data_IF_092959217529
#
_entry.id   IF_092959217529
#
_cell.length_a   1.000
_cell.length_b   1.000
_cell.length_c   1.000
_cell.angle_alpha   90.00
_cell.angle_beta   90.00
_cell.angle_gamma   90.00
#
_symmetry.space_group_name_H-M   'P 1'
#
loop_
_entity.id
_entity.type
_entity.pdbx_description
1 polymer ?
#
# COMPACT_ATOMS: atom_id res chain seq x y z
N UNK A 1 -8.82 22.92 3.45
CA UNK A 1 -8.48 21.99 3.52
C UNK A 1 -7.24 20.95 2.63
N UNK A 2 -6.35 20.90 2.88
CA UNK A 2 -5.17 20.04 1.95
C UNK A 2 -5.42 18.54 1.94
N UNK A 3 -5.74 18.16 0.89
CA UNK A 3 -5.69 16.53 0.72
C UNK A 3 -4.21 15.73 1.32
N UNK A 4 -4.89 15.27 2.42
CA UNK A 4 -3.27 13.64 2.52
C UNK A 4 -3.26 12.89 1.43
N UNK A 5 -1.97 13.03 0.35
CA UNK A 5 -1.83 12.37 -0.94
C UNK A 5 -1.21 10.74 -0.34
N UNK A 6 -2.23 9.37 0.48
CA UNK A 6 -2.25 8.09 0.92
C UNK A 6 -0.34 7.14 0.09
N UNK A 7 -0.57 7.55 -1.43
CA UNK A 7 -0.32 6.76 -2.24
C UNK A 7 0.39 7.47 -3.71
N UNK A 8 1.92 7.86 -3.46
CA UNK A 8 2.33 8.11 -5.08
C UNK A 8 2.64 7.61 -6.34
N UNK A 9 2.11 7.63 -7.32
CA UNK A 9 2.49 7.20 -8.18
C UNK A 9 1.37 5.91 -8.22
N UNK A 10 0.39 5.64 -8.05
CA UNK A 10 -0.67 4.53 -7.64
C UNK A 10 0.00 3.52 -9.13
N UNK A 11 -0.17 4.15 -10.14
CA UNK A 11 -0.38 3.82 -11.51
C UNK A 11 0.68 2.42 -11.89
N UNK A 12 2.20 2.56 -10.67
CA UNK A 12 3.23 1.65 -10.47
C UNK A 12 2.34 0.28 -9.92
N UNK A 13 1.52 0.53 -9.01
CA UNK A 13 0.93 -0.50 -7.76
C UNK A 13 -0.12 -1.29 -8.44
N UNK A 14 -1.02 -0.67 -9.50
CA UNK A 14 -2.03 -1.21 -10.30
C UNK A 14 -2.11 -3.31 -9.86
N UNK A 15 -3.22 -3.42 -9.23
CA UNK A 15 -3.54 -4.67 -9.51
C UNK A 15 -2.34 -5.40 -8.20
N UNK A 16 -1.79 -4.60 -7.42
CA UNK A 16 -1.12 -4.88 -6.05
C UNK A 16 -1.32 -4.72 -4.56
N UNK A 17 -1.47 -5.87 -3.17
CA UNK A 17 -1.42 -4.84 -2.55
C UNK A 17 -0.15 -4.19 -2.08
N UNK A 18 0.15 -3.07 -1.26
CA UNK A 18 1.12 -2.03 -1.15
C UNK A 18 0.63 -2.09 0.74
N UNK A 19 1.86 -2.19 0.78
CA UNK A 19 2.35 -1.90 2.84
C UNK A 19 2.89 -0.72 2.44
N UNK A 20 2.47 0.75 3.63
CA UNK A 20 3.06 1.89 3.86
C UNK A 20 3.74 1.48 5.36
N UNK A 21 4.44 2.55 5.41
CA UNK A 21 5.11 2.34 7.19
C UNK A 21 3.81 2.75 7.74
N UNK A 22 2.95 3.64 8.14
CA UNK A 22 1.92 4.40 8.58
C UNK A 22 0.84 5.00 7.61
N UNK A 23 -0.06 5.13 8.05
CA UNK A 23 -1.20 6.09 8.15
C UNK A 23 -0.57 7.67 7.67
N UNK A 24 0.73 7.72 8.88
CA UNK A 24 1.53 9.43 8.39
C UNK A 24 2.40 9.46 7.81
N UNK A 25 3.14 8.19 7.28
CA UNK A 25 4.31 7.63 6.67
C UNK A 25 3.78 7.13 5.63
N UNK A 26 4.05 7.25 4.07
CA UNK A 26 3.18 7.04 3.13
C UNK A 26 4.88 6.24 2.02
N UNK A 27 5.63 5.96 2.44
CA UNK A 27 6.77 5.39 2.28
C UNK A 27 6.32 3.90 1.80
N UNK A 28 6.38 3.63 0.67
CA UNK A 28 6.26 2.38 0.09
C UNK A 28 7.00 1.40 0.38
N UNK A 29 6.89 0.21 1.38
CA UNK A 29 7.85 -0.54 2.37
C UNK A 29 7.73 -1.66 1.08
N UNK A 30 6.62 -2.55 0.67
CA UNK A 30 6.44 -3.78 -0.03
C UNK A 30 5.14 -3.24 -1.30
N UNK A 31 5.28 -4.33 -2.10
CA UNK A 31 3.94 -4.62 -2.87
C UNK A 31 4.27 -5.80 -3.34
N UNK A 32 3.11 -6.71 -3.51
CA UNK A 32 2.73 -7.34 -4.49
C UNK A 32 1.46 -8.19 -4.36
N UNK A 33 0.96 -9.51 -5.11
CA UNK A 33 -0.08 -10.15 -5.20
C UNK A 33 -0.67 -11.11 -3.70
N UNK A 34 0.35 -10.76 -2.69
CA UNK A 34 -0.21 -11.78 -1.39
C UNK A 34 0.33 -10.87 -0.23
N UNK A 35 -1.14 -10.28 0.41
CA UNK A 35 -1.08 -9.47 1.09
C UNK A 35 -0.37 -9.97 2.34
N UNK A 36 -0.51 -11.20 2.53
CA UNK A 36 0.32 -11.16 3.79
C UNK A 36 2.11 -10.85 4.18
N UNK A 37 2.64 -11.81 2.47
CA UNK A 37 3.63 -11.61 2.47
C UNK A 37 4.53 -10.40 1.99
N UNK A 38 3.30 -9.38 1.74
CA UNK A 38 3.56 -7.58 1.58
C UNK A 38 3.71 -7.24 3.19
N UNK A 39 2.54 -7.88 3.89
CA UNK A 39 2.86 -7.20 5.27
C UNK A 39 3.98 -7.11 6.03
N UNK A 40 4.55 -8.64 5.77
CA UNK A 40 5.64 -9.26 6.50
C UNK A 40 7.01 -9.17 6.36
N UNK A 41 6.81 -8.17 4.38
CA UNK A 41 8.26 -7.49 4.22
C UNK A 41 8.57 -6.43 4.64
N UNK A 42 7.13 -5.28 4.73
CA UNK A 42 7.32 -4.05 5.37
C UNK A 42 7.67 -4.15 7.20
N UNK A 43 7.20 -5.26 7.96
CA UNK A 43 7.53 -5.77 9.35
C UNK A 43 9.16 -5.90 9.14
N UNK A 44 9.56 -6.77 8.31
CA UNK A 44 11.40 -6.69 7.99
C UNK A 44 11.78 -5.54 7.55
N UNK A 45 11.20 -4.97 7.39
CA UNK A 45 11.94 -3.32 6.90
C UNK A 45 11.74 -2.13 7.80
N UNK A 46 11.43 -2.75 9.11
CA UNK A 46 11.33 -1.87 10.87
C UNK A 46 10.05 -1.32 10.46
N UNK A 47 8.75 -1.38 9.77
CA UNK A 47 7.71 -0.81 9.94
C UNK A 47 7.17 -1.73 10.90
N UNK A 48 6.60 -0.60 12.85
CA UNK A 48 5.84 -1.85 13.52
C UNK A 48 4.36 -1.91 13.16
N UNK A 49 4.07 -0.82 12.66
CA UNK A 49 2.15 -1.03 12.18
C UNK A 49 2.33 -0.79 10.52
N UNK A 50 2.74 -1.46 9.83
CA UNK A 50 2.48 -0.79 8.41
C UNK A 50 1.05 -1.05 8.34
N UNK A 51 0.64 -0.47 7.11
CA UNK A 51 -0.92 0.02 6.68
C UNK A 51 -0.66 -1.13 5.30
N UNK A 52 -1.71 -1.71 4.90
CA UNK A 52 -2.02 -2.96 3.76
C UNK A 52 -3.11 -2.47 3.15
N UNK A 53 -3.06 -1.96 1.67
CA UNK A 53 -4.51 -1.88 1.11
C UNK A 53 -3.83 -1.93 -0.07
N UNK A 54 -5.12 -2.31 -0.70
CA UNK A 54 -4.62 -3.04 -2.78
C UNK A 54 -5.51 -1.60 -3.41
N UNK A 55 -4.63 -1.73 -4.20
CA UNK A 55 -4.54 -0.45 -5.73
C UNK A 55 -5.18 -1.59 -6.88
N UNK A 56 -6.37 -1.15 -6.69
CA UNK A 56 -7.26 -1.78 -8.10
C UNK A 56 -6.48 -1.95 -9.28
N UNK A 57 -6.97 -2.03 -10.25
CA UNK A 57 -6.18 -2.24 -11.90
C UNK A 57 -7.38 -0.97 -12.09
N UNK A 58 -6.81 -0.31 -13.29
CA UNK A 58 -7.63 1.15 -13.81
C UNK A 58 -8.32 0.26 -14.42
N UNK A 59 -9.84 1.26 -14.38
CA UNK A 59 -11.12 0.89 -14.52
C UNK A 59 -11.91 -0.25 -13.85
N UNK A 60 -11.41 -0.89 -12.52
CA UNK A 60 -11.85 -1.85 -11.96
C UNK A 60 -12.55 -1.19 -10.72
N UNK A 61 -14.26 -1.22 -10.66
CA UNK A 61 -14.47 -0.85 -9.26
C UNK A 61 -14.12 -1.70 -8.14
N UNK A 62 -13.79 -1.01 -6.93
CA UNK A 62 -13.71 -1.83 -5.66
C UNK A 62 -14.35 -1.65 -4.44
N UNK A 63 -15.07 -2.33 -4.12
CA UNK A 63 -16.20 -2.48 -2.88
C UNK A 63 -15.51 -3.30 -2.22
N UNK A 64 -15.59 -2.72 -0.69
CA UNK A 64 -15.07 -3.38 0.44
C UNK A 64 -15.82 -4.15 1.24
#
# INVERSE_FOLDING_TARGET
MQATILLKDGSKYDGKYVATRSFKNNEVLSSGSDPAKVFNNAKKKGARNPVIFYVPKKGMVHIY
#
